data_IF_975828429935
#
_entry.id   IF_975828429935
#
_cell.length_a   1.000
_cell.length_b   1.000
_cell.length_c   1.000
_cell.angle_alpha   90.00
_cell.angle_beta   90.00
_cell.angle_gamma   90.00
#
_symmetry.space_group_name_H-M   'P 1'
#
loop_
_entity.id
_entity.type
_entity.pdbx_description
1 polymer ?
#
# COMPACT_ATOMS: atom_id res chain seq x y z
N UNK A 1 -3.89 39.11 3.90
CA UNK A 1 -3.06 37.42 3.75
C UNK A 1 -3.47 36.14 4.04
N UNK A 2 -4.71 36.21 4.78
CA UNK A 2 -5.18 34.52 5.30
C UNK A 2 -6.01 34.13 3.41
N UNK A 3 -7.13 34.86 2.94
CA UNK A 3 -7.18 34.12 1.67
C UNK A 3 -6.52 34.36 0.56
N UNK A 4 -4.67 34.26 0.75
CA UNK A 4 -4.10 34.42 -0.27
C UNK A 4 -3.32 32.94 0.07
N UNK A 5 -3.15 32.49 1.49
CA UNK A 5 -3.06 31.39 2.07
C UNK A 5 -4.07 29.77 1.75
N UNK A 6 -5.09 30.50 1.97
CA UNK A 6 -6.46 29.64 1.45
C UNK A 6 -6.54 29.02 0.06
N UNK A 7 -6.46 30.12 -1.32
CA UNK A 7 -6.23 30.01 -2.33
C UNK A 7 -5.22 29.00 -2.85
N UNK A 8 -3.76 28.92 -2.16
CA UNK A 8 -2.77 28.09 -2.37
C UNK A 8 -3.02 26.94 -1.60
N UNK A 9 -3.68 26.59 -0.81
CA UNK A 9 -4.18 25.64 -0.55
C UNK A 9 -5.02 24.48 -0.45
N UNK A 10 -6.04 25.33 -1.64
CA UNK A 10 -7.19 24.69 -2.62
C UNK A 10 -6.55 24.33 -4.04
N UNK A 11 -5.65 25.10 -4.34
CA UNK A 11 -4.48 24.51 -5.40
C UNK A 11 -3.81 23.47 -4.90
N UNK A 12 -3.06 23.78 -4.18
CA UNK A 12 -2.24 22.58 -3.65
C UNK A 12 -3.16 21.34 -3.71
N UNK A 13 -4.23 21.07 -3.38
CA UNK A 13 -5.20 20.04 -2.66
C UNK A 13 -5.77 19.71 -4.75
N UNK A 14 -6.08 20.38 -5.26
CA UNK A 14 -6.53 20.23 -6.90
C UNK A 14 -5.51 19.07 -7.63
N UNK A 15 -4.38 19.52 -7.41
CA UNK A 15 -2.68 19.31 -7.92
C UNK A 15 -3.18 17.50 -7.47
N UNK A 16 -2.81 17.48 -5.99
CA UNK A 16 -3.03 16.54 -5.40
C UNK A 16 -4.59 15.32 -5.89
N UNK A 17 -5.31 15.69 -5.56
CA UNK A 17 -6.26 15.09 -6.16
C UNK A 17 -6.17 14.62 -7.59
N UNK A 18 -6.13 15.36 -8.72
CA UNK A 18 -5.32 15.10 -10.21
C UNK A 18 -4.32 13.88 -9.96
N UNK A 19 -3.25 14.06 -8.81
CA UNK A 19 -2.62 13.19 -9.14
C UNK A 19 -3.10 11.48 -8.78
N UNK A 20 -3.65 12.03 -7.71
CA UNK A 20 -4.35 10.39 -6.99
C UNK A 20 -5.18 10.04 -7.97
N UNK A 21 -5.93 10.66 -8.43
CA UNK A 21 -6.63 9.99 -9.80
C UNK A 21 -5.87 9.75 -11.14
N UNK A 22 -4.89 10.08 -11.71
CA UNK A 22 -4.18 9.67 -12.66
C UNK A 22 -3.69 8.49 -12.17
N UNK A 23 -2.84 8.45 -10.89
CA UNK A 23 -1.99 6.86 -10.25
C UNK A 23 -2.86 5.80 -10.24
N UNK A 24 -4.74 6.07 -9.84
CA UNK A 24 -5.40 5.35 -9.88
C UNK A 24 -6.11 5.01 -10.82
N UNK A 25 -6.11 5.17 -11.92
CA UNK A 25 -6.62 4.91 -13.43
C UNK A 25 -5.42 4.16 -14.57
N UNK A 26 -4.25 5.20 -14.58
CA UNK A 26 -3.20 5.01 -15.64
C UNK A 26 -2.02 3.91 -14.86
N UNK A 27 -1.63 4.53 -13.46
CA UNK A 27 -0.57 4.28 -12.84
C UNK A 27 0.17 5.12 -13.01
N UNK A 28 1.29 5.43 -11.77
CA UNK A 28 2.19 6.50 -11.83
C UNK A 28 3.52 6.97 -12.93
N UNK A 29 3.78 5.68 -13.51
CA UNK A 29 4.97 5.25 -14.56
C UNK A 29 4.37 6.03 -15.61
N UNK A 30 2.98 6.34 -15.76
CA UNK A 30 2.07 6.73 -17.39
C UNK A 30 1.70 7.80 -16.49
N UNK A 31 2.29 8.58 -15.83
CA UNK A 31 0.89 9.71 -15.44
C UNK A 31 2.73 10.99 -15.22
N UNK A 32 2.22 11.74 -16.14
CA UNK A 32 2.99 13.05 -16.63
C UNK A 32 2.50 14.30 -15.47
N UNK A 33 3.51 15.15 -15.28
CA UNK A 33 3.43 16.85 -15.10
C UNK A 33 2.28 17.36 -15.51
N UNK A 34 2.40 17.17 -16.53
CA UNK A 34 1.27 17.79 -17.83
C UNK A 34 -0.23 17.55 -17.91
N UNK A 35 0.06 15.70 -17.88
CA UNK A 35 -1.46 15.45 -17.95
C UNK A 35 -1.98 15.95 -16.25
N UNK A 36 -1.07 16.50 -15.13
CA UNK A 36 -1.53 16.35 -13.73
C UNK A 36 -2.27 17.64 -13.62
N UNK A 37 -1.18 18.65 -14.56
CA UNK A 37 -1.79 19.92 -14.41
C UNK A 37 -2.80 20.59 -15.07
N UNK A 38 -3.30 19.78 -16.53
CA UNK A 38 -4.30 19.41 -17.57
C UNK A 38 -5.27 19.12 -16.27
N UNK A 39 -5.58 18.24 -15.57
CA UNK A 39 -6.64 17.65 -14.72
C UNK A 39 -6.84 18.89 -13.99
N UNK A 40 -5.79 19.15 -13.12
CA UNK A 40 -5.85 19.81 -11.86
C UNK A 40 -6.04 21.06 -12.53
N UNK A 41 -6.56 21.74 -14.22
CA UNK A 41 -6.34 23.46 -14.14
C UNK A 41 -5.70 24.00 -14.05
N UNK A 42 -4.27 23.51 -14.11
CA UNK A 42 -3.16 24.08 -14.13
C UNK A 42 -2.25 24.42 -14.45
N UNK A 43 -1.08 25.56 -14.63
CA UNK A 43 -0.24 25.54 -15.61
C UNK A 43 1.01 24.28 -14.94
N UNK A 44 2.14 23.91 -15.70
CA UNK A 44 3.28 23.13 -15.38
C UNK A 44 3.80 23.54 -14.49
N UNK A 45 4.54 24.79 -14.55
CA UNK A 45 4.62 25.70 -13.15
C UNK A 45 4.00 26.15 -12.22
N UNK A 46 2.78 25.82 -12.12
CA UNK A 46 1.90 25.71 -10.83
C UNK A 46 2.26 24.88 -10.24
N UNK A 47 2.05 23.38 -10.89
CA UNK A 47 2.52 22.42 -10.16
C UNK A 47 4.29 22.54 -9.44
N UNK A 48 5.04 22.60 -10.56
CA UNK A 48 6.35 23.25 -9.70
C UNK A 48 6.44 24.04 -8.68
N UNK A 49 5.79 24.64 -8.71
CA UNK A 49 5.63 26.02 -7.29
C UNK A 49 5.23 25.65 -6.39
N UNK A 50 4.18 24.14 -6.42
CA UNK A 50 3.87 23.39 -5.05
C UNK A 50 4.85 22.14 -4.65
N UNK A 51 5.10 21.55 -5.83
CA UNK A 51 5.64 20.54 -5.32
C UNK A 51 6.96 20.61 -6.56
N UNK A 52 8.32 20.29 -5.62
CA UNK A 52 9.40 21.34 -6.32
C UNK A 52 10.15 20.16 -6.75
N UNK A 53 9.69 18.86 -6.40
CA UNK A 53 10.56 17.56 -7.13
C UNK A 53 9.27 16.47 -7.24
N UNK A 54 9.38 15.68 -7.64
CA UNK A 54 8.13 14.08 -8.08
C UNK A 54 8.52 13.85 -6.95
N UNK A 55 9.44 13.45 -6.20
CA UNK A 55 9.19 12.54 -4.45
C UNK A 55 7.77 13.60 -4.14
N UNK A 56 7.91 15.00 -4.03
CA UNK A 56 7.24 15.78 -2.79
C UNK A 56 5.78 15.64 -3.19
N UNK A 57 5.60 15.53 -4.58
CA UNK A 57 4.58 15.26 -5.22
C UNK A 57 3.73 14.00 -4.84
N UNK A 58 4.67 13.00 -5.07
CA UNK A 58 3.99 11.32 -4.95
C UNK A 58 3.83 11.31 -3.43
N UNK A 59 4.50 11.70 -2.40
CA UNK A 59 4.62 11.65 -1.06
C UNK A 59 2.78 12.63 -0.52
N UNK A 60 3.02 13.62 -1.21
CA UNK A 60 1.06 14.03 -1.45
C UNK A 60 -0.17 13.55 -1.70
N UNK A 61 0.30 12.62 -2.72
CA UNK A 61 -0.56 12.14 -3.28
C UNK A 61 -0.63 10.54 -2.47
N UNK A 62 0.13 10.00 -2.29
CA UNK A 62 0.24 8.68 -1.45
C UNK A 62 -0.53 9.29 -0.18
N UNK A 63 0.09 10.31 0.81
CA UNK A 63 -0.64 10.57 1.72
C UNK A 63 -1.87 11.07 1.83
N UNK A 64 -2.35 11.71 0.72
CA UNK A 64 -3.98 12.15 0.42
C UNK A 64 -4.40 10.38 0.02
N UNK A 65 -4.54 9.77 -0.78
CA UNK A 65 -5.15 8.24 -0.61
C UNK A 65 -5.04 7.84 0.18
N UNK A 66 -3.63 7.36 1.15
CA UNK A 66 -3.60 6.67 2.32
C UNK A 66 -4.57 7.25 3.42
N UNK A 67 -5.01 8.89 3.48
CA UNK A 67 -5.82 9.05 4.21
C UNK A 67 -7.09 9.07 4.63
N UNK A 68 -8.06 8.28 3.08
CA UNK A 68 -9.39 8.10 2.70
C UNK A 68 -8.91 6.52 3.14
N UNK A 69 -8.32 5.98 3.09
CA UNK A 69 -8.41 4.22 3.56
C UNK A 69 -8.35 3.75 5.07
N UNK A 70 -9.14 2.90 5.31
CA UNK A 70 -8.42 1.67 6.57
C UNK A 70 -7.56 1.43 6.79
N UNK A 71 -6.09 2.05 6.90
CA UNK A 71 -4.91 1.54 7.12
C UNK A 71 -4.92 0.02 8.15
N UNK A 72 -3.96 -0.90 7.46
CA UNK A 72 -3.86 -2.17 8.30
C UNK A 72 -3.10 -1.46 10.06
N UNK A 73 -3.75 -2.29 10.85
CA UNK A 73 -3.29 -1.95 12.64
C UNK A 73 -2.26 -2.94 13.00
N UNK A 74 -0.78 -3.29 12.67
CA UNK A 74 -0.06 -4.30 13.16
C UNK A 74 0.10 -4.34 14.41
N UNK A 75 -0.08 -3.00 15.07
CA UNK A 75 -0.30 -3.05 16.53
C UNK A 75 -1.48 -3.75 17.42
N UNK A 76 -2.65 -3.90 16.75
CA UNK A 76 -3.19 -4.73 16.85
C UNK A 76 -3.28 -6.13 16.87
N UNK A 77 -2.94 -6.51 15.65
CA UNK A 77 -2.54 -8.22 15.55
C UNK A 77 -1.23 -8.18 16.42
N UNK A 78 -0.45 -7.82 16.47
CA UNK A 78 0.76 -8.28 17.12
C UNK A 78 0.54 -8.17 18.52
N UNK A 79 -1.34 -8.02 19.54
CA UNK A 79 -0.40 -8.00 20.85
C UNK A 79 -1.54 -9.22 20.96
N UNK A 80 -1.77 -10.40 19.88
CA UNK A 80 -2.16 -11.58 19.91
C UNK A 80 -1.31 -12.56 19.89
N UNK A 81 -0.89 -13.10 21.34
CA UNK A 81 0.29 -14.28 21.45
C UNK A 81 -0.15 -15.38 20.59
N UNK A 82 -1.01 -15.81 20.43
CA UNK A 82 -1.08 -16.88 19.61
C UNK A 82 -0.52 -16.86 18.08
N UNK A 83 0.54 -17.46 17.81
CA UNK A 83 0.55 -17.14 16.38
C UNK A 83 -0.08 -17.41 15.42
N UNK A 84 -1.15 -18.26 15.46
CA UNK A 84 -2.02 -18.69 14.08
C UNK A 84 -3.19 -17.56 14.45
N UNK A 85 -3.80 -17.21 15.37
CA UNK A 85 -4.48 -16.09 15.49
C UNK A 85 -4.01 -14.82 14.74
N UNK A 86 -3.01 -14.52 15.26
CA UNK A 86 -1.75 -13.40 15.21
C UNK A 86 -2.02 -13.36 13.25
N UNK A 87 -1.90 -14.39 13.31
CA UNK A 87 -1.48 -14.35 11.42
C UNK A 87 -2.91 -14.27 10.84
N UNK A 88 -4.09 -15.11 11.32
CA UNK A 88 -5.32 -15.00 10.52
C UNK A 88 -6.24 -13.39 11.11
N UNK A 89 -5.68 -13.03 11.89
CA UNK A 89 -6.40 -11.74 12.61
C UNK A 89 -5.39 -10.30 11.39
N UNK A 90 -4.16 -10.61 11.38
CA UNK A 90 -3.04 -9.70 10.18
C UNK A 90 -3.66 -10.01 8.82
N UNK A 91 -3.53 -11.29 8.55
CA UNK A 91 -3.96 -11.22 7.04
C UNK A 91 -5.28 -10.99 6.66
N UNK A 92 -6.63 -11.15 7.63
CA UNK A 92 -7.68 -10.56 7.54
C UNK A 92 -7.43 -9.11 7.36
N UNK A 93 -6.63 -8.54 8.11
CA UNK A 93 -6.44 -6.85 7.98
C UNK A 93 -6.01 -6.58 6.26
N UNK A 94 -5.14 -7.39 6.64
CA UNK A 94 -4.29 -7.00 5.31
C UNK A 94 -5.06 -7.36 4.13
N UNK A 95 -5.90 -8.24 3.61
CA UNK A 95 -6.51 -8.56 2.44
C UNK A 95 -8.17 -7.37 2.13
N UNK A 96 -8.70 -6.97 3.27
CA UNK A 96 -9.51 -5.95 3.68
C UNK A 96 -8.84 -5.00 3.23
N UNK A 97 -7.66 -4.13 3.81
CA UNK A 97 -7.05 -3.08 2.84
C UNK A 97 -7.11 -3.46 1.53
N UNK A 98 -6.09 -4.83 0.92
CA UNK A 98 -5.75 -4.49 -0.19
C UNK A 98 -7.08 -4.71 -0.79
N UNK A 99 -8.64 -5.47 -0.82
CA UNK A 99 -9.52 -5.83 -1.73
C UNK A 99 -10.54 -4.08 -1.52
N UNK A 100 -10.35 -3.16 -0.34
CA UNK A 100 -10.37 -1.94 -0.79
C UNK A 100 -9.70 -0.58 -1.48
N UNK A 101 -8.35 -1.37 -1.93
CA UNK A 101 -7.52 -0.19 -2.61
C UNK A 101 -7.12 -0.80 -3.93
N UNK A 102 -7.68 -1.95 -4.52
CA UNK A 102 -7.30 -2.88 -5.51
C UNK A 102 -6.44 -2.25 -6.50
N UNK A 103 -7.27 -1.02 -7.00
CA UNK A 103 -7.59 -0.76 -8.22
C UNK A 103 -5.71 -0.15 -8.49
N UNK A 104 -5.83 1.16 -7.19
CA UNK A 104 -4.81 1.90 -6.54
C UNK A 104 -3.65 0.88 -6.27
N UNK A 105 -3.56 -0.29 -5.61
CA UNK A 105 -2.35 -0.83 -5.41
C UNK A 105 -1.79 -2.17 -6.79
N UNK A 106 -2.46 -2.30 -7.35
CA UNK A 106 -2.44 -2.85 -8.70
C UNK A 106 -1.36 -1.89 -9.56
N UNK A 107 -2.18 -0.92 -9.49
CA UNK A 107 -0.69 -0.05 -10.70
C UNK A 107 0.50 0.46 -9.70
N UNK A 108 -0.34 0.93 -8.76
CA UNK A 108 1.31 1.32 -7.47
C UNK A 108 2.52 0.26 -7.67
N UNK A 109 1.97 -0.90 -7.35
CA UNK A 109 3.02 -2.48 -7.08
C UNK A 109 2.85 -2.41 -8.44
N UNK A 110 2.64 -2.58 -9.50
CA UNK A 110 3.30 -3.09 -10.99
C UNK A 110 4.54 -1.33 -11.40
N UNK A 111 4.16 -0.24 -11.01
CA UNK A 111 4.94 0.85 -11.49
C UNK A 111 5.88 1.02 -10.02
N UNK A 112 6.28 0.44 -9.22
CA UNK A 112 7.03 0.37 -7.91
C UNK A 112 8.33 1.13 -8.37
N UNK A 113 9.00 -0.25 -9.28
CA UNK A 113 10.92 -0.15 -9.67
C UNK A 113 10.93 1.52 -10.53
N UNK A 114 9.71 2.23 -11.31
CA UNK A 114 9.74 3.41 -11.77
C UNK A 114 9.77 4.77 -10.62
N UNK A 115 9.17 4.22 -9.34
CA UNK A 115 8.69 5.51 -8.37
C UNK A 115 10.38 6.13 -7.69
N UNK A 116 10.40 6.81 -7.58
CA UNK A 116 11.87 7.90 -6.44
C UNK A 116 12.39 6.57 -4.96
N UNK A 117 13.34 6.80 -4.99
CA UNK A 117 13.98 5.67 -3.86
C UNK A 117 13.27 5.74 -2.65
N UNK A 118 12.80 7.08 -2.28
CA UNK A 118 12.57 7.61 -1.16
C UNK A 118 10.92 6.98 -0.90
N UNK A 119 10.29 6.53 -2.15
CA UNK A 119 8.84 6.00 -1.94
C UNK A 119 9.11 4.75 -1.94
N UNK A 120 10.18 4.13 -2.74
CA UNK A 120 10.08 2.28 -2.60
C UNK A 120 10.60 2.26 -1.54
N UNK A 121 11.79 2.98 -0.88
CA UNK A 121 11.87 2.39 0.34
C UNK A 121 10.61 2.35 1.63
N UNK A 122 9.77 3.36 1.44
CA UNK A 122 9.18 3.68 2.31
C UNK A 122 8.01 2.60 2.13
N UNK A 123 7.55 1.74 1.28
CA UNK A 123 6.76 0.84 0.50
C UNK A 123 7.17 -0.58 1.00
N UNK A 124 8.79 -0.78 1.08
CA UNK A 124 9.31 -1.97 1.66
C UNK A 124 9.51 -1.60 3.08
N UNK A 125 9.52 -0.28 3.81
CA UNK A 125 9.74 -0.75 5.25
C UNK A 125 8.40 -1.15 5.85
N UNK A 126 7.21 -0.45 5.11
CA UNK A 126 5.74 -0.53 5.59
C UNK A 126 5.75 -2.18 5.69
N UNK A 127 5.86 -3.07 4.41
CA UNK A 127 5.84 -4.44 3.87
C UNK A 127 6.31 -5.26 4.76
N UNK A 128 7.97 -4.88 5.07
CA UNK A 128 9.04 -5.54 6.06
C UNK A 128 7.93 -5.75 7.65
N UNK A 129 7.82 -4.54 8.29
CA UNK A 129 7.14 -3.81 9.17
C UNK A 129 5.73 -5.27 9.75
N UNK A 130 4.78 -5.16 9.02
CA UNK A 130 3.88 -5.71 8.71
C UNK A 130 4.26 -7.47 8.60
N UNK A 131 5.62 -8.06 7.77
CA UNK A 131 6.02 -9.12 7.90
C UNK A 131 6.86 -9.31 9.23
N UNK A 132 7.57 -8.77 9.43
CA UNK A 132 8.06 -8.46 11.34
C UNK A 132 6.94 -8.85 12.30
N UNK A 133 5.95 -8.47 12.46
CA UNK A 133 4.80 -8.66 13.07
C UNK A 133 4.38 -9.75 13.44
N UNK A 134 3.83 -10.45 12.44
CA UNK A 134 3.24 -11.52 11.84
C UNK A 134 4.53 -12.81 12.18
N UNK A 135 5.68 -12.35 11.75
CA UNK A 135 6.84 -13.77 12.05
C UNK A 135 7.00 -13.74 13.60
N UNK A 136 6.97 -12.45 14.25
CA UNK A 136 7.67 -12.57 15.96
C UNK A 136 7.06 -13.54 16.85
N UNK A 137 5.98 -14.10 16.38
CA UNK A 137 5.00 -14.57 17.04
C UNK A 137 4.98 -16.05 16.87
N UNK A 138 6.17 -16.65 16.25
CA UNK A 138 6.75 -18.27 16.11
C UNK A 138 7.86 -18.30 16.44
N UNK A 139 8.32 -19.79 16.76
CA UNK A 139 9.37 -20.44 17.61
C UNK A 139 10.76 -19.84 16.06
N UNK A 140 11.72 -20.03 16.68
CA UNK A 140 12.75 -19.77 15.67
C UNK A 140 13.32 -20.59 14.83
N UNK A 141 12.80 -21.93 15.60
CA UNK A 141 13.76 -23.33 14.94
C UNK A 141 13.41 -23.81 13.21
N UNK A 142 12.68 -23.28 12.86
CA UNK A 142 12.20 -23.34 11.37
C UNK A 142 11.77 -21.68 10.78
N UNK A 143 13.11 -20.84 11.18
CA UNK A 143 12.65 -19.29 10.87
C UNK A 143 12.82 -18.93 9.58
N UNK A 144 13.77 -19.20 8.60
CA UNK A 144 13.74 -18.72 7.44
C UNK A 144 12.55 -19.34 6.41
N UNK A 145 12.48 -20.49 6.35
CA UNK A 145 11.65 -20.69 5.37
C UNK A 145 9.65 -20.09 5.81
N UNK A 146 9.80 -20.43 7.16
CA UNK A 146 8.58 -19.85 8.02
C UNK A 146 8.13 -18.70 7.39
N UNK A 147 8.89 -17.86 7.74
CA UNK A 147 9.36 -16.34 7.37
C UNK A 147 9.31 -15.80 6.12
N UNK A 148 9.78 -16.60 5.38
CA UNK A 148 9.67 -15.94 3.57
C UNK A 148 7.88 -17.11 3.57
N UNK A 149 7.69 -17.65 3.58
CA UNK A 149 5.99 -18.40 4.01
C UNK A 149 4.97 -17.19 4.09
N UNK A 150 5.10 -16.56 5.76
CA UNK A 150 4.81 -15.76 5.93
C UNK A 150 4.30 -14.55 4.85
N UNK A 151 5.64 -14.01 4.64
CA UNK A 151 6.33 -12.83 3.71
C UNK A 151 5.26 -12.97 2.21
N UNK A 152 5.30 -14.15 1.98
CA UNK A 152 4.55 -14.58 0.32
C UNK A 152 2.98 -14.58 1.14
N UNK A 153 2.44 -15.19 2.14
CA UNK A 153 1.18 -15.10 2.63
C UNK A 153 0.56 -13.53 2.92
N UNK A 154 1.29 -12.73 3.55
CA UNK A 154 1.21 -11.28 3.63
C UNK A 154 1.14 -10.66 2.47
N UNK A 155 1.75 -10.64 1.18
CA UNK A 155 1.94 -10.52 -0.18
C UNK A 155 0.43 -9.35 -0.77
N UNK A 156 0.45 -8.74 -1.01
CA UNK A 156 -0.32 -7.94 -1.95
C UNK A 156 -0.78 -8.99 -3.62
N UNK A 157 0.07 -9.10 -3.73
CA UNK A 157 0.44 -10.02 -5.13
C UNK A 157 -0.14 -11.59 -5.01
N UNK A 158 -0.26 -12.23 -3.83
CA UNK A 158 -0.56 -13.49 -3.37
C UNK A 158 -2.10 -13.13 -3.25
N UNK A 159 -2.45 -12.33 -2.11
CA UNK A 159 -3.78 -11.85 -2.17
C UNK A 159 -4.76 -12.04 -3.87
N UNK A 160 -3.94 -10.94 -4.47
CA UNK A 160 -4.37 -10.95 -5.98
C UNK A 160 -4.34 -12.07 -6.39
N UNK A 161 -3.53 -12.81 -6.41
CA UNK A 161 -3.95 -14.02 -7.38
C UNK A 161 -5.19 -15.47 -6.54
N UNK A 162 -4.56 -15.99 -5.62
CA UNK A 162 -6.13 -16.26 -4.71
C UNK A 162 -7.45 -15.47 -5.26
N UNK A 163 -7.62 -14.25 -4.67
CA UNK A 163 -8.84 -13.63 -4.86
C UNK A 163 -9.46 -13.07 -6.21
N UNK A 164 -8.55 -12.97 -7.30
CA UNK A 164 -8.54 -12.66 -8.45
C UNK A 164 -8.74 -13.65 -9.63
N UNK A 165 -7.45 -14.79 -9.22
CA UNK A 165 -7.31 -15.44 -10.46
C UNK A 165 -8.15 -16.87 -10.13
N UNK A 166 -8.00 -17.08 -8.78
CA UNK A 166 -8.74 -18.38 -8.50
C UNK A 166 -9.45 -17.99 -7.39
N UNK A 167 -10.43 -17.18 -7.86
CA UNK A 167 -11.50 -16.66 -7.43
C UNK A 167 -12.09 -16.88 -5.53
N UNK A 168 -11.14 -17.03 -5.08
CA UNK A 168 -11.39 -16.60 -3.51
C UNK A 168 -11.96 -15.90 -2.80
N UNK A 169 -12.69 -16.45 -2.07
CA UNK A 169 -12.92 -14.62 -0.71
C UNK A 169 -11.75 -14.63 -0.05
N UNK A 170 -11.79 -13.61 0.63
CA UNK A 170 -10.68 -13.05 1.69
C UNK A 170 -11.08 -14.11 2.87
N UNK A 171 -11.83 -14.59 3.14
CA UNK A 171 -12.21 -15.21 4.30
C UNK A 171 -11.01 -16.68 3.70
N UNK A 172 -11.43 -17.05 2.64
CA UNK A 172 -10.73 -18.46 1.89
C UNK A 172 -9.33 -18.10 2.03
N UNK A 173 -9.08 -17.15 1.17
CA UNK A 173 -7.48 -16.88 0.82
C UNK A 173 -7.13 -16.85 2.26
N UNK A 174 -7.46 -16.33 3.32
CA UNK A 174 -6.73 -16.41 4.62
C UNK A 174 -6.79 -17.68 5.31
N UNK A 175 -7.88 -18.21 5.01
CA UNK A 175 -7.61 -19.84 5.72
C UNK A 175 -6.71 -20.73 5.02
N UNK A 176 -6.51 -20.54 3.91
CA UNK A 176 -5.49 -21.33 2.92
C UNK A 176 -4.18 -21.11 3.11
N UNK A 177 -3.71 -19.47 3.61
CA UNK A 177 -2.29 -19.19 3.30
C UNK A 177 -1.97 -19.11 5.47
N UNK A 178 -3.21 -19.29 6.14
CA UNK A 178 -2.72 -19.60 7.42
C UNK A 178 -2.19 -21.35 7.59
N UNK A 179 -3.07 -21.94 6.57
CA UNK A 179 -2.92 -23.74 6.92
C UNK A 179 -1.44 -23.72 6.33
N UNK A 180 -1.07 -22.86 4.83
CA UNK A 180 0.31 -22.96 4.33
C UNK A 180 1.29 -22.76 5.72
N UNK A 181 1.27 -22.01 6.14
CA UNK A 181 2.32 -21.62 7.11
C UNK A 181 2.47 -22.23 8.52
N UNK A 182 1.12 -23.12 8.76
CA UNK A 182 1.00 -23.64 9.94
C UNK A 182 1.70 -24.97 9.93
N UNK A 183 1.88 -25.90 8.27
CA UNK A 183 2.37 -26.62 7.79
C UNK A 183 3.78 -26.30 7.91
N UNK A 184 4.48 -25.22 7.80
CA UNK A 184 6.27 -25.05 7.85
C UNK A 184 6.53 -25.62 8.96
N UNK A 185 7.18 -26.42 9.22
CA UNK A 185 8.23 -27.27 10.36
C UNK A 185 7.97 -28.27 11.47
N UNK A 186 6.27 -29.09 10.11
CA UNK A 186 6.10 -30.37 11.04
C UNK A 186 6.55 -31.11 10.48
#
# INVERSE_FOLDING_TARGET
>A
MRKRAEDMGRTRQRIVEAAVHLHGTTGPASTSIAAIAERAGVTRLTVYRHFPDETALFQACSGHWLSQQKLPQPEEWGAIEDPVERLTAGLADLYRFYRAGEQMLTLVSRDLHAAPDPIREAWEARDGRYLEVLADAWPTAAEPVRRAVIGHAAAFSTWRSLCREQELTDREAVRVMVTLVGAVGN
#
